data_IF_929116907089
#
_entry.id   IF_929116907089
#
_cell.length_a   1.000
_cell.length_b   1.000
_cell.length_c   1.000
_cell.angle_alpha   90.00
_cell.angle_beta   90.00
_cell.angle_gamma   90.00
#
_symmetry.space_group_name_H-M   'P 1'
#
loop_
_entity.id
_entity.type
_entity.pdbx_description
1 polymer ?
#
# COMPACT_ATOMS: atom_id res chain seq x y z
N UNK A 1 5.77 9.60 -13.16
CA UNK A 1 6.37 8.67 -11.53
C UNK A 1 4.92 9.53 -10.94
N UNK A 2 4.24 8.63 -10.26
CA UNK A 2 3.28 9.13 -9.46
C UNK A 2 3.56 9.09 -7.64
N UNK A 3 3.70 10.89 -7.77
CA UNK A 3 5.28 11.61 -6.82
C UNK A 3 4.11 11.00 -5.45
N UNK A 4 3.50 9.90 -5.12
CA UNK A 4 2.74 10.15 -4.02
C UNK A 4 2.38 8.37 -2.98
N UNK A 5 2.79 7.68 -3.97
CA UNK A 5 3.25 6.29 -3.23
C UNK A 5 4.70 5.96 -2.49
N UNK A 6 5.06 6.00 -1.55
CA UNK A 6 6.24 5.94 -0.73
C UNK A 6 6.73 4.73 -0.22
N UNK A 7 7.99 4.56 -0.14
CA UNK A 7 8.65 3.17 -0.16
C UNK A 7 8.32 2.45 1.50
N UNK A 8 7.93 1.60 1.86
CA UNK A 8 7.26 0.74 3.06
C UNK A 8 8.51 0.30 3.73
N UNK A 9 9.18 -0.16 2.92
CA UNK A 9 10.45 -1.34 3.47
C UNK A 9 11.53 0.00 4.23
N UNK A 10 11.01 0.40 5.46
CA UNK A 10 11.69 0.92 6.19
C UNK A 10 13.11 0.53 6.91
N UNK A 11 14.37 1.25 7.27
CA UNK A 11 15.33 0.99 7.78
C UNK A 11 15.49 0.53 9.31
N UNK A 12 14.44 0.81 9.64
CA UNK A 12 14.68 0.89 11.23
C UNK A 12 13.25 0.50 11.77
N UNK A 13 12.38 0.60 11.02
CA UNK A 13 11.30 -0.28 11.93
C UNK A 13 10.43 -0.61 11.01
N UNK A 14 9.36 -1.50 11.16
CA UNK A 14 8.27 -1.99 10.00
C UNK A 14 7.12 -0.83 9.64
N UNK A 15 6.77 -1.04 8.33
CA UNK A 15 6.13 -0.14 8.11
C UNK A 15 4.27 -0.08 9.00
N UNK A 16 4.16 1.25 9.23
CA UNK A 16 2.49 0.93 10.31
C UNK A 16 1.10 0.25 9.34
N UNK A 17 0.93 0.06 9.84
CA UNK A 17 -0.66 0.07 9.33
C UNK A 17 -1.83 0.94 8.22
N UNK A 18 -1.62 2.27 8.91
CA UNK A 18 -1.93 3.66 8.26
C UNK A 18 -0.84 3.65 7.41
N UNK A 19 0.39 3.46 7.14
CA UNK A 19 1.03 3.79 5.73
C UNK A 19 0.86 3.04 4.77
N UNK A 20 0.53 1.77 4.86
CA UNK A 20 0.04 0.64 4.20
C UNK A 20 -1.07 0.81 3.55
N UNK A 21 -2.33 1.55 4.17
CA UNK A 21 -3.46 1.76 3.78
C UNK A 21 -3.50 2.86 2.97
N UNK A 22 -2.63 3.63 3.40
CA UNK A 22 -2.55 5.04 2.28
C UNK A 22 -1.61 4.74 1.38
N UNK A 23 -0.79 4.28 1.22
CA UNK A 23 -0.13 3.06 -0.06
C UNK A 23 -1.68 2.86 -1.06
N UNK A 24 -1.82 1.55 -0.58
CA UNK A 24 -2.62 1.21 -1.45
C UNK A 24 -3.99 1.96 -1.97
N UNK A 25 -4.29 3.00 -0.85
CA UNK A 25 -5.84 3.63 -1.43
C UNK A 25 -4.66 4.82 -3.09
N UNK A 26 -3.43 5.41 -2.60
CA UNK A 26 -2.86 6.02 -3.51
C UNK A 26 -2.11 5.09 -4.60
N UNK A 27 -2.43 3.46 -4.83
CA UNK A 27 -1.85 3.05 -5.98
C UNK A 27 -3.73 2.67 -6.40
N UNK A 28 -4.42 2.11 -5.95
CA UNK A 28 -5.78 2.35 -6.48
C UNK A 28 -6.44 3.56 -6.98
N UNK A 29 -6.37 4.34 -6.31
CA UNK A 29 -6.32 5.76 -7.16
C UNK A 29 -5.90 6.31 -8.39
N UNK A 30 -4.47 5.97 -8.62
CA UNK A 30 -3.47 5.71 -9.60
C UNK A 30 -4.11 5.03 -10.87
N UNK A 31 -4.50 3.59 -10.49
CA UNK A 31 -5.32 2.65 -11.69
C UNK A 31 -6.75 2.99 -12.20
N UNK A 32 -7.34 3.28 -11.06
CA UNK A 32 -8.56 3.69 -11.57
C UNK A 32 -9.26 4.99 -12.17
N UNK A 33 -8.26 5.98 -12.16
CA UNK A 33 -7.99 7.38 -12.25
C UNK A 33 -9.15 8.10 -11.60
N UNK A 34 -9.70 7.54 -10.59
CA UNK A 34 -10.37 8.02 -9.71
C UNK A 34 -9.48 9.03 -8.43
N UNK A 35 -9.90 10.06 -8.61
CA UNK A 35 -9.71 11.14 -7.14
C UNK A 35 -10.69 10.59 -6.16
N UNK A 36 -11.49 10.19 -6.48
CA UNK A 36 -13.42 10.49 -5.56
C UNK A 36 -13.91 9.57 -6.68
N UNK A 37 -14.39 8.48 -6.09
CA UNK A 37 -15.30 7.07 -6.89
C UNK A 37 -16.88 8.31 -6.63
N UNK A 38 -17.76 7.55 -7.78
CA UNK A 38 -18.94 7.83 -7.68
C UNK A 38 -19.35 6.81 -6.39
N UNK A 39 -20.91 7.29 -5.85
CA UNK A 39 -21.82 6.46 -4.74
C UNK A 39 -21.34 4.84 -5.61
N UNK A 40 -21.64 5.23 -7.26
CA UNK A 40 -22.17 3.78 -7.45
C UNK A 40 -20.82 2.85 -7.56
N UNK A 41 -19.62 3.31 -7.60
CA UNK A 41 -18.29 2.56 -7.55
C UNK A 41 -17.40 2.53 -6.11
N UNK A 42 -17.99 3.74 -4.94
CA UNK A 42 -17.42 3.57 -3.91
C UNK A 42 -17.12 2.26 -3.43
N UNK A 43 -17.82 1.37 -3.23
CA UNK A 43 -17.84 -0.05 -2.73
C UNK A 43 -16.68 -0.60 -3.28
N UNK A 44 -16.58 -0.83 -4.70
CA UNK A 44 -16.28 -1.50 -5.37
C UNK A 44 -14.37 -0.87 -5.40
N UNK A 45 -14.20 0.23 -5.28
CA UNK A 45 -13.35 1.10 -4.98
C UNK A 45 -12.62 0.86 -3.30
N UNK A 46 -13.48 1.04 -2.36
CA UNK A 46 -13.08 0.75 -1.05
C UNK A 46 -12.29 -1.00 -0.88
N UNK A 47 -13.31 -1.54 -1.67
CA UNK A 47 -12.76 -3.32 -1.84
C UNK A 47 -11.22 -3.51 -2.06
N UNK A 48 -11.25 -2.78 -3.28
CA UNK A 48 -9.80 -2.60 -4.11
C UNK A 48 -8.78 -2.15 -2.93
N UNK A 49 -8.92 -1.10 -1.91
CA UNK A 49 -8.33 -0.59 -1.48
C UNK A 49 -7.69 -1.73 -0.36
N UNK A 50 -8.85 -2.10 0.37
CA UNK A 50 -8.71 -2.97 1.30
C UNK A 50 -7.63 -4.43 0.98
N UNK A 51 -7.77 -4.88 -0.05
CA UNK A 51 -7.68 -6.07 -0.63
C UNK A 51 -6.17 -5.70 -0.61
N UNK A 52 -5.57 -4.68 -1.67
CA UNK A 52 -4.40 -4.36 -1.77
C UNK A 52 -3.65 -3.88 -0.50
N UNK A 53 -3.95 -3.03 0.33
CA UNK A 53 -3.41 -3.10 1.78
C UNK A 53 -2.99 -4.95 2.32
N UNK A 54 -4.07 -5.50 2.31
CA UNK A 54 -3.53 -6.73 3.03
C UNK A 54 -2.54 -7.32 2.26
N UNK A 55 -2.65 -7.47 0.94
CA UNK A 55 -1.73 -8.26 -0.06
C UNK A 55 -0.07 -7.50 0.27
N UNK A 56 -0.22 -6.23 0.50
CA UNK A 56 1.40 -5.65 0.87
C UNK A 56 1.84 -5.73 2.28
N UNK A 57 0.61 -5.46 3.46
CA UNK A 57 1.14 -6.27 4.24
C UNK A 57 1.68 -7.59 4.59
N UNK A 58 1.21 -8.62 3.87
CA UNK A 58 1.06 -10.00 3.58
C UNK A 58 2.62 -10.21 3.18
N UNK A 59 2.90 -8.85 2.01
CA UNK A 59 4.22 -8.82 1.38
C UNK A 59 5.44 -8.51 2.40
N UNK A 60 5.27 -7.76 2.78
CA UNK A 60 5.89 -6.60 3.74
C UNK A 60 6.50 -8.09 4.87
N UNK A 61 5.65 -8.59 5.65
CA UNK A 61 5.93 -9.82 6.03
C UNK A 61 7.14 -10.82 5.68
N UNK A 62 6.12 -11.31 4.71
CA UNK A 62 7.00 -12.38 3.72
C UNK A 62 8.46 -12.14 3.04
N UNK A 63 8.39 -10.37 3.06
CA UNK A 63 9.87 -10.22 3.02
C UNK A 63 10.99 -10.41 3.94
N UNK A 64 11.85 -11.06 4.08
CA UNK A 64 13.36 -11.48 4.49
C UNK A 64 13.99 -10.09 4.64
N UNK A 65 14.40 -9.74 5.59
CA UNK A 65 15.40 -8.43 6.03
C UNK A 65 16.68 -8.43 5.53
N UNK A 66 16.90 -8.09 4.54
CA UNK A 66 18.32 -8.43 3.61
C UNK A 66 19.49 -7.63 4.82
N UNK A 67 18.77 -7.71 5.47
CA UNK A 67 20.09 -6.43 6.76
C UNK A 67 20.35 -7.77 7.92
N UNK A 68 20.40 -8.76 8.06
CA UNK A 68 21.10 -9.60 8.84
C UNK A 68 22.39 -9.90 8.34
N UNK A 69 22.67 -9.99 6.92
CA UNK A 69 23.77 -10.33 6.13
C UNK A 69 24.83 -9.35 5.81
N UNK A 70 25.16 -8.51 6.91
CA UNK A 70 26.54 -7.79 6.42
C UNK A 70 26.71 -7.56 8.66
N UNK A 71 27.84 -8.73 9.15
CA UNK A 71 28.63 -8.96 10.02
C UNK A 71 29.92 -8.40 9.37
#
# INVERSE_FOLDING_TARGET
MCRSIKPLRLPDRPATEQEIQEAALQYVRKVSGYRKPSKANEEAFQRAVDEVAEATRKMLEGLKSSRAESL
#
